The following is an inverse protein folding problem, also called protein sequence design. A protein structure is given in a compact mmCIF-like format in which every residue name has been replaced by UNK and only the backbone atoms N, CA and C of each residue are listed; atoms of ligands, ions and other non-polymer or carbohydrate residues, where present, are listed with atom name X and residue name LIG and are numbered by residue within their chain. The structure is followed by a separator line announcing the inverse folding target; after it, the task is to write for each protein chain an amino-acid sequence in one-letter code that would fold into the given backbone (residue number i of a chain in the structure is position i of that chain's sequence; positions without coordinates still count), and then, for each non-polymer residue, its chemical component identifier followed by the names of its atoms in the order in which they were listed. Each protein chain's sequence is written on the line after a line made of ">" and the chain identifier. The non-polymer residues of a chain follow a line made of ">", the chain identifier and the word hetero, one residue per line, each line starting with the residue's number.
data_IF_124304732419
#
_entry.id   IF_124304732419
#
_cell.length_a   1.000
_cell.length_b   1.000
_cell.length_c   1.000
_cell.angle_alpha   90.00
_cell.angle_beta   90.00
_cell.angle_gamma   90.00
#
_symmetry.space_group_name_H-M   'P 1'
#
loop_
_entity.id
_entity.type
_entity.pdbx_description
1 polymer ?
#
# COMPACT_ATOMS: atom_id res chain seq x y z
N UNK A 1 1.12 11.44 9.74
CA UNK A 1 0.84 10.12 10.34
C UNK A 1 0.04 9.19 9.41
N UNK A 2 -1.21 9.80 9.39
CA UNK A 2 -2.51 8.33 8.18
C UNK A 2 -1.78 8.45 7.08
N UNK A 3 -1.30 9.53 6.22
CA UNK A 3 -0.20 9.15 5.09
C UNK A 3 0.37 8.18 4.61
N UNK A 4 1.36 8.65 6.33
CA UNK A 4 2.70 8.05 5.81
C UNK A 4 2.58 6.39 6.79
N UNK A 5 1.53 6.03 7.03
CA UNK A 5 1.00 5.03 7.53
C UNK A 5 0.47 4.31 6.40
N UNK A 6 -0.33 4.80 5.47
CA UNK A 6 -0.87 4.24 3.92
C UNK A 6 0.42 3.90 3.19
N UNK A 7 1.68 4.92 2.89
CA UNK A 7 2.14 3.96 2.20
C UNK A 7 4.00 3.26 2.62
N UNK A 8 3.73 3.67 3.91
CA UNK A 8 4.89 2.19 5.02
C UNK A 8 3.88 1.47 5.03
N UNK A 9 2.66 0.78 5.33
CA UNK A 9 2.05 -0.23 4.88
C UNK A 9 2.01 -0.56 3.55
N UNK A 10 1.73 -0.01 2.82
CA UNK A 10 1.90 -0.78 1.16
C UNK A 10 3.06 -1.10 0.55
N UNK A 11 3.87 -0.45 0.88
CA UNK A 11 5.38 -0.78 0.51
C UNK A 11 5.79 -2.12 1.62
N UNK A 12 5.81 -2.05 3.03
CA UNK A 12 5.72 -3.56 3.66
C UNK A 12 4.89 -4.61 3.25
N UNK A 13 3.94 -4.43 3.11
CA UNK A 13 3.20 -5.35 2.25
C UNK A 13 3.48 -6.11 1.06
N UNK A 14 4.07 -5.15 -0.13
CA UNK A 14 5.31 -5.70 -1.23
C UNK A 14 6.06 -6.21 -1.06
N UNK A 15 6.94 -5.86 0.54
CA UNK A 15 8.05 -6.32 0.44
C UNK A 15 8.14 -7.43 1.37
N UNK A 16 7.18 -8.15 2.33
CA UNK A 16 6.62 -9.12 2.59
C UNK A 16 6.24 -9.78 1.97
N UNK A 17 5.31 -9.89 1.10
CA UNK A 17 4.68 -10.43 0.21
C UNK A 17 5.59 -11.19 -1.18
N UNK A 18 6.44 -10.25 -1.43
CA UNK A 18 7.57 -10.46 -2.27
C UNK A 18 8.98 -11.39 -1.98
N UNK A 19 8.95 -11.50 -0.82
CA UNK A 19 10.44 -12.35 0.12
C UNK A 19 9.68 -13.93 0.44
N UNK A 20 8.16 -13.49 0.07
CA UNK A 20 7.36 -15.25 0.79
C UNK A 20 8.30 -16.02 -0.51
N UNK A 21 8.61 -17.42 -0.10
CA UNK A 21 8.72 -18.10 -1.51
C UNK A 21 7.88 -18.80 -1.89
N UNK A 22 6.26 -18.77 -1.09
CA UNK A 22 5.13 -19.47 -1.65
C UNK A 22 4.44 -18.31 -2.75
N UNK A 23 5.17 -17.12 -2.69
CA UNK A 23 5.30 -15.96 -4.10
C UNK A 23 6.17 -15.65 -5.05
N UNK A 24 7.06 -15.09 -4.66
CA UNK A 24 8.29 -14.41 -5.46
C UNK A 24 9.65 -15.15 -5.00
N UNK A 25 9.85 -15.03 -3.33
CA UNK A 25 10.63 -15.06 -2.94
C UNK A 25 12.00 -14.55 -3.13
N UNK A 26 11.88 -13.39 -2.96
CA UNK A 26 13.19 -12.85 -3.36
C UNK A 26 12.46 -10.95 -3.24
N UNK A 27 13.53 -10.27 -2.80
CA UNK A 27 13.52 -8.51 -2.17
C UNK A 27 13.10 -8.11 -3.76
N UNK A 28 11.62 -7.17 -3.28
CA UNK A 28 11.54 -6.37 -3.91
C UNK A 28 11.10 -5.16 -3.95
N UNK A 29 11.28 -3.97 -5.01
CA UNK A 29 10.79 -2.66 -4.59
C UNK A 29 9.95 -2.08 -5.06
N UNK A 30 9.47 -0.99 -4.68
CA UNK A 30 8.57 -0.60 -4.72
C UNK A 30 8.40 1.03 -4.70
N UNK A 31 7.90 2.03 -6.10
CA UNK A 31 8.01 3.22 -6.07
C UNK A 31 6.28 3.53 -6.19
N UNK A 32 5.87 4.13 -4.72
CA UNK A 32 4.74 4.64 -4.04
C UNK A 32 4.18 6.06 -4.57
N UNK A 33 3.11 5.99 -4.77
CA UNK A 33 2.95 7.54 -5.26
C UNK A 33 1.27 7.87 -4.59
N UNK A 34 1.06 9.19 -3.46
CA UNK A 34 0.08 9.63 -2.86
C UNK A 34 -0.77 10.63 -3.67
N UNK A 35 -2.06 10.09 -4.01
CA UNK A 35 -3.04 11.10 -4.26
C UNK A 35 -4.29 10.56 -2.74
N UNK A 36 -4.36 12.27 -2.78
CA UNK A 36 -5.33 12.82 -1.87
C UNK A 36 -6.96 12.87 -2.67
N UNK A 37 -7.16 13.14 -3.65
CA UNK A 37 -8.21 13.25 -4.31
C UNK A 37 -8.89 12.15 -5.09
N UNK A 38 -10.14 12.03 -5.07
CA UNK A 38 -11.17 11.21 -6.26
C UNK A 38 -11.31 12.39 -7.40
N UNK A 39 -11.69 11.95 -8.63
CA UNK A 39 -12.04 12.20 -10.20
C UNK A 39 -12.80 13.19 -9.90
N UNK A 40 -13.42 13.58 -8.59
CA UNK A 40 -14.76 14.11 -8.36
C UNK A 40 -14.30 15.06 -7.10
N UNK A 41 -12.97 15.06 -7.22
CA UNK A 41 -12.32 15.94 -5.88
C UNK A 41 -12.86 16.16 -4.55
N UNK A 42 -13.75 14.71 -4.31
CA UNK A 42 -13.42 14.17 -2.88
C UNK A 42 -12.06 13.40 -2.11
N UNK A 43 -11.99 13.92 -0.86
CA UNK A 43 -11.39 13.66 -0.35
C UNK A 43 -11.11 12.37 0.03
N UNK A 44 -10.08 11.41 -0.99
CA UNK A 44 -10.16 10.12 -1.20
C UNK A 44 -8.73 9.82 -0.73
N UNK A 45 -7.66 9.26 -0.24
CA UNK A 45 -6.39 9.25 0.30
C UNK A 45 -6.03 7.54 0.17
N UNK A 46 -5.40 7.07 -1.36
CA UNK A 46 -4.92 6.57 -1.80
C UNK A 46 -3.65 6.51 -2.31
N UNK A 47 -2.77 5.34 -2.39
CA UNK A 47 -1.44 5.21 -3.18
C UNK A 47 -1.39 4.04 -4.52
N UNK A 48 -0.76 4.47 -5.44
CA UNK A 48 -0.46 4.16 -6.51
C UNK A 48 0.86 3.47 -6.68
N UNK A 49 0.65 1.92 -6.99
CA UNK A 49 2.50 1.20 -6.31
C UNK A 49 2.90 0.68 -7.73
N UNK A 50 4.03 1.45 -7.98
CA UNK A 50 4.85 0.26 -9.03
C UNK A 50 5.83 -0.43 -8.81
N UNK A 51 5.69 -1.83 -9.24
CA UNK A 51 6.00 -2.98 -8.41
C UNK A 51 7.10 -3.56 -9.34
N UNK A 52 8.14 -4.14 -9.72
CA UNK A 52 9.16 -4.64 -10.54
C UNK A 52 8.36 -5.70 -10.48
N UNK A 53 8.23 -6.43 -11.51
CA UNK A 53 8.12 -7.60 -12.29
C UNK A 53 8.86 -9.07 -11.75
N UNK A 54 9.85 -8.78 -10.95
CA UNK A 54 10.79 -10.07 -9.77
C UNK A 54 11.16 -8.99 -8.58
N UNK A 55 12.57 -9.87 -8.41
CA UNK A 55 13.33 -8.88 -7.36
C UNK A 55 14.86 -9.88 -6.77
N UNK A 56 15.30 -9.50 -6.04
CA UNK A 56 16.85 -10.12 -5.89
C UNK A 56 16.69 -11.35 -5.15
N UNK A 57 17.19 -12.94 -5.23
CA UNK A 57 17.12 -13.29 -4.36
C UNK A 57 18.04 -13.26 -3.23
N UNK A 58 18.23 -13.93 -2.25
CA UNK A 58 19.45 -13.65 -1.12
C UNK A 58 20.96 -14.12 -1.79
N UNK A 59 20.71 -15.12 -2.74
CA UNK A 59 21.90 -15.05 -3.46
C UNK A 59 22.60 -13.73 -3.86
N UNK A 60 21.87 -13.06 -4.52
CA UNK A 60 21.86 -11.29 -5.66
C UNK A 60 21.33 -11.74 -6.59
N UNK A 61 21.04 -12.91 -6.94
CA UNK A 61 20.32 -13.26 -8.56
C UNK A 61 19.24 -13.07 -8.68
N UNK A 62 18.71 -12.46 -9.93
CA UNK A 62 17.10 -11.81 -10.74
C UNK A 62 16.70 -12.82 -10.50
N UNK A 63 15.32 -12.88 -9.84
CA UNK A 63 14.54 -13.65 -9.91
C UNK A 63 13.38 -12.88 -10.66
N UNK A 64 12.94 -13.36 -11.78
CA UNK A 64 11.06 -12.99 -12.23
C UNK A 64 10.32 -13.42 -11.73
N UNK A 65 9.40 -12.82 -11.90
CA UNK A 65 7.65 -12.79 -11.69
C UNK A 65 7.27 -14.11 -12.37
N UNK A 66 6.19 -15.30 -12.06
CA UNK A 66 5.42 -15.93 -13.04
C UNK A 66 5.04 -15.42 -14.22
N UNK A 67 4.56 -15.57 -15.42
CA UNK A 67 3.66 -15.19 -16.22
C UNK A 67 2.17 -15.70 -15.90
N UNK A 68 1.48 -14.05 -15.48
CA UNK A 68 0.03 -14.34 -15.24
C UNK A 68 -0.52 -14.28 -13.78
N UNK A 69 1.24 -14.14 -13.08
CA UNK A 69 0.46 -14.29 -10.99
C UNK A 69 1.85 -13.14 -10.91
N UNK A 70 1.66 -12.07 -10.23
CA UNK A 70 2.69 -11.46 -9.68
C UNK A 70 2.51 -12.06 -7.90
N UNK A 71 1.07 -11.49 -7.87
CA UNK A 71 0.43 -11.12 -6.20
C UNK A 71 -0.69 -11.43 -6.16
N UNK A 72 -1.26 -12.37 -5.31
CA UNK A 72 -3.00 -12.64 -5.37
C UNK A 72 -4.19 -10.97 -4.95
N UNK A 73 -4.92 -10.25 -5.38
CA UNK A 73 -5.22 -9.20 -4.73
C UNK A 73 -5.43 -9.49 -3.59
N UNK A 74 -6.23 -10.41 -3.35
CA UNK A 74 -7.08 -11.09 -1.94
C UNK A 74 -5.92 -11.18 -1.12
N UNK A 75 -4.75 -11.53 -1.14
CA UNK A 75 -3.57 -12.10 0.07
C UNK A 75 -3.32 -10.20 0.35
N UNK A 76 -2.58 -9.37 -0.88
CA UNK A 76 -2.34 -8.26 -0.24
C UNK A 76 -3.47 -7.43 0.18
N UNK A 77 -4.49 -7.24 -0.52
CA UNK A 77 -5.73 -7.15 0.49
C UNK A 77 -5.73 -7.20 1.84
N UNK A 78 -5.90 -8.44 2.36
CA UNK A 78 -5.65 -8.58 3.65
C UNK A 78 -4.50 -8.70 4.36
N UNK A 79 -3.13 -8.55 3.86
CA UNK A 79 -2.15 -8.22 4.44
C UNK A 79 -2.13 -6.62 4.84
N UNK A 80 -2.38 -5.79 3.64
CA UNK A 80 -2.20 -4.33 3.64
C UNK A 80 -3.54 -4.15 4.72
N UNK A 81 -4.58 -4.44 5.21
CA UNK A 81 -5.36 -4.59 6.04
C UNK A 81 -4.84 -4.25 7.35
N UNK A 82 -4.30 -5.60 7.73
CA UNK A 82 -4.03 -5.98 8.82
C UNK A 82 -2.64 -5.00 9.08
N UNK A 83 -1.69 -4.59 8.09
CA UNK A 83 -0.21 -4.11 8.76
C UNK A 83 -0.66 -2.35 8.66
N UNK A 84 -1.40 -2.40 7.86
CA UNK A 84 -2.54 -0.34 8.04
C UNK A 84 -3.00 -0.73 9.24
N UNK A 85 -3.52 -1.11 10.42
CA UNK A 85 -4.68 -1.12 10.96
C UNK A 85 -3.28 -1.42 12.68
N UNK A 86 -2.68 -2.01 12.31
CA UNK A 86 -1.16 -2.72 13.10
C UNK A 86 -0.80 -1.31 13.41
N UNK A 87 -0.22 -0.92 12.38
CA UNK A 87 0.43 0.84 12.62
C UNK A 87 -0.17 1.77 13.03
N UNK A 88 -1.77 1.67 13.04
CA UNK A 88 -2.94 3.05 13.31
C UNK A 88 -2.67 2.36 14.78
N UNK A 89 -2.76 1.21 14.70
CA UNK A 89 -2.74 1.25 16.37
C UNK A 89 -2.09 1.36 17.11
N UNK A 90 -0.50 0.85 16.71
CA UNK A 90 1.06 1.43 17.58
C UNK A 90 1.02 2.96 17.38
N UNK A 91 0.35 3.90 16.61
CA UNK A 91 0.55 5.46 16.56
C UNK A 91 -0.30 5.80 17.56
N UNK A 92 -1.87 4.99 18.07
CA UNK A 92 -2.66 5.36 19.04
C UNK A 92 -2.14 5.18 20.41
N UNK A 93 -1.05 4.28 20.57
CA UNK A 93 -0.95 3.37 21.99
C UNK A 93 0.29 4.61 21.92
N UNK A 94 1.19 4.96 21.38
CA UNK A 94 2.39 5.77 21.36
C UNK A 94 2.11 7.23 21.36
N UNK A 95 0.39 8.13 21.55
CA UNK A 95 0.33 9.22 21.36
C UNK A 95 0.67 9.75 20.13
N UNK A 96 0.39 9.39 19.02
CA UNK A 96 0.97 9.67 18.12
C UNK A 96 -0.16 10.44 16.82
N UNK A 97 -1.15 10.01 17.08
CA UNK A 97 -2.54 10.48 16.92
C UNK A 97 -2.96 11.54 16.99
N UNK A 98 -3.04 12.33 15.94
CA UNK A 98 -3.89 13.71 16.90
C UNK A 98 -5.55 13.60 16.13
N UNK A 99 -6.55 13.90 17.20
CA UNK A 99 -7.74 13.61 16.43
C UNK A 99 -8.82 15.20 16.39
N UNK A 100 -9.28 15.45 15.96
CA UNK A 100 -9.97 16.59 15.55
C UNK A 100 -11.06 16.81 15.06
N UNK A 101 -12.08 17.59 15.68
CA UNK A 101 -13.81 17.66 14.69
C UNK A 101 -14.61 16.36 15.08
N UNK A 102 -14.96 15.87 14.01
CA UNK A 102 -15.78 14.54 14.19
C UNK A 102 -15.41 13.66 14.93
N UNK A 103 -14.07 13.09 15.01
CA UNK A 103 -13.41 12.57 15.11
C UNK A 103 -12.62 12.58 16.44
N UNK A 104 -12.88 13.51 17.35
CA UNK A 104 -12.26 13.91 18.51
C UNK A 104 -12.44 12.96 19.73
N UNK A 105 -13.69 12.07 19.42
CA UNK A 105 -14.34 10.87 20.53
C UNK A 105 -12.75 9.99 20.14
N UNK A 106 -12.52 9.55 18.89
CA UNK A 106 -11.45 8.76 19.13
C UNK A 106 -10.18 9.05 19.74
N UNK A 107 -9.65 9.45 20.49
CA UNK A 107 -8.47 10.19 21.58
C UNK A 107 -8.75 8.98 22.45
N UNK A 108 -10.34 8.69 22.91
CA UNK A 108 -10.44 7.48 24.15
C UNK A 108 -9.92 6.00 23.40
N UNK A 109 -10.06 5.25 24.09
CA UNK A 109 -9.21 3.87 23.73
C UNK A 109 -10.27 3.01 23.25
N UNK A 110 -11.33 3.34 23.93
CA UNK A 110 -12.82 2.74 23.42
C UNK A 110 -13.40 2.79 22.26
N UNK A 111 -14.09 3.70 22.42
CA UNK A 111 -14.27 3.95 21.11
C UNK A 111 -12.83 3.66 19.42
N UNK A 112 -11.82 4.24 19.78
CA UNK A 112 -10.35 3.55 19.15
C UNK A 112 -10.62 2.43 18.74
N UNK A 113 -10.76 1.72 19.64
CA UNK A 113 -10.52 0.27 19.70
C UNK A 113 -12.22 -0.33 18.92
N UNK A 114 -13.23 0.06 19.09
CA UNK A 114 -14.33 -0.12 18.38
C UNK A 114 -14.28 0.74 16.82
N UNK A 115 -13.58 1.41 16.55
CA UNK A 115 -13.27 1.90 14.95
C UNK A 115 -12.22 0.99 14.52
N UNK A 116 -11.48 0.72 14.82
CA UNK A 116 -10.72 -0.06 14.36
C UNK A 116 -11.10 -1.61 13.88
N UNK A 117 -12.21 -2.20 14.87
CA UNK A 117 -12.51 -3.45 14.90
C UNK A 117 -13.54 -2.91 14.01
N UNK A 118 -14.45 -2.05 13.51
CA UNK A 118 -15.03 -2.00 12.64
C UNK A 118 -14.36 -2.00 10.78
N UNK A 119 -13.39 -1.11 10.90
CA UNK A 119 -12.41 -1.67 9.69
C UNK A 119 -11.73 -2.33 9.61
N UNK A 120 -11.70 -3.24 10.70
CA UNK A 120 -11.23 -4.90 10.29
C UNK A 120 -12.08 -5.86 9.43
N UNK A 121 -13.89 -5.56 9.92
CA UNK A 121 -14.26 -6.44 9.13
C UNK A 121 -14.96 -5.78 7.93
N UNK A 122 -14.72 -4.64 7.42
CA UNK A 122 -14.94 -3.65 6.17
C UNK A 122 -13.71 -5.22 4.65
N UNK A 123 -14.45 -5.35 3.89
CA UNK A 123 -14.06 -5.58 2.69
C UNK A 123 -12.75 -4.84 1.99
N UNK A 124 -11.89 -4.91 2.04
CA UNK A 124 -10.83 -3.59 2.11
C UNK A 124 -10.13 -4.55 0.07
N UNK A 125 -10.45 -3.85 -0.76
CA UNK A 125 -10.15 -4.23 -2.04
C UNK A 125 -9.10 -3.59 -2.46
N UNK A 126 -7.68 -3.78 -2.86
CA UNK A 126 -6.87 -3.03 -3.60
C UNK A 126 -6.80 -3.90 -5.15
N UNK A 127 -6.47 -2.71 -6.28
CA UNK A 127 -6.16 -3.12 -6.95
C UNK A 127 -4.79 -3.32 -7.89
N UNK A 128 -4.69 -4.24 -8.87
CA UNK A 128 -3.47 -5.18 -9.17
C UNK A 128 -3.64 -4.86 -10.60
N UNK A 129 -2.97 -4.00 -11.65
CA UNK A 129 -3.02 -4.44 -13.02
C UNK A 129 -1.91 -5.35 -13.78
N UNK A 130 -2.26 -5.73 -14.72
CA UNK A 130 -1.20 -6.29 -15.24
C UNK A 130 0.06 -5.50 -15.50
N UNK A 131 1.64 -6.18 -15.89
CA UNK A 131 2.59 -5.04 -15.89
C UNK A 131 2.27 -4.23 -17.15
N UNK A 132 3.12 -3.24 -17.49
CA UNK A 132 3.48 -2.44 -18.39
C UNK A 132 3.77 -3.10 -19.54
N UNK A 133 3.51 -2.64 -20.91
CA UNK A 133 4.33 -3.16 -22.44
C UNK A 133 5.61 -3.10 -22.45
N UNK A 134 5.97 -2.61 -21.45
CA UNK A 134 8.08 -2.32 -21.73
C UNK A 134 8.31 -0.93 -20.69
N UNK A 135 9.49 -1.07 -20.84
CA UNK A 135 10.07 0.49 -19.84
C UNK A 135 9.97 1.51 -20.14
N UNK A 136 9.75 1.62 -21.72
CA UNK A 136 9.12 3.10 -22.61
C UNK A 136 7.81 3.68 -21.84
N UNK A 137 6.59 2.23 -21.56
CA UNK A 137 5.66 3.13 -21.10
C UNK A 137 5.45 3.16 -19.41
N UNK A 138 6.32 2.63 -18.52
CA UNK A 138 6.81 2.86 -17.56
C UNK A 138 7.10 4.54 -17.20
N UNK A 139 8.24 4.86 -18.08
CA UNK A 139 9.34 6.14 -17.86
C UNK A 139 7.99 7.50 -18.40
N UNK A 140 6.88 6.91 -19.74
CA UNK A 140 5.83 7.59 -19.69
C UNK A 140 4.49 7.93 -18.96
N UNK A 141 4.68 7.01 -17.70
CA UNK A 141 3.72 7.04 -17.28
C UNK A 141 4.36 7.81 -15.78
N UNK A 142 5.54 7.64 -15.17
CA UNK A 142 6.26 8.21 -14.34
C UNK A 142 6.25 9.88 -15.02
N UNK A 143 6.59 9.90 -15.93
CA UNK A 143 7.19 11.41 -16.70
C UNK A 143 5.54 12.15 -16.56
N UNK A 144 4.59 11.46 -16.89
CA UNK A 144 3.51 12.26 -16.59
C UNK A 144 3.09 12.69 -15.08
N UNK A 145 4.00 12.90 -14.29
CA UNK A 145 4.04 13.10 -12.44
C UNK A 145 4.74 14.21 -12.78
N UNK A 146 6.09 14.07 -13.35
CA UNK A 146 6.92 15.15 -13.86
C UNK A 146 6.74 16.40 -14.21
N UNK A 147 6.17 16.11 -15.27
CA UNK A 147 6.31 17.21 -16.26
C UNK A 147 4.21 17.82 -16.09
N UNK A 148 4.00 19.16 -15.99
CA UNK A 148 2.77 19.69 -15.53
C UNK A 148 2.09 19.33 -17.04
N UNK A 149 0.75 19.43 -16.88
CA UNK A 149 0.15 19.16 -17.96
C UNK A 149 0.20 20.85 -18.96
N UNK A 150 -0.29 20.55 -20.67
CA UNK A 150 0.15 21.46 -21.30
C UNK A 150 -1.11 22.09 -21.08
#
# INVERSE_FOLDING_TARGET
>A
MVYDTLLKAAAETIRLIGADSKHLGAETGVIAILHTWGQTLTHHPHAHCLVPGGGIAPGGSWVHCRPGFFLSVRVLSRLYRRLFLERLQAAFDNTKLQFFGHVAHLVEPAPFGRQLNALRKLEWVLYAKRPFAGPEQVLAYLGRYTTPPP
#
